data_IF_516200335010
#
_entry.id   IF_516200335010
#
_cell.length_a   1.000
_cell.length_b   1.000
_cell.length_c   1.000
_cell.angle_alpha   90.00
_cell.angle_beta   90.00
_cell.angle_gamma   90.00
#
_symmetry.space_group_name_H-M   'P 1'
#
loop_
_entity.id
_entity.type
_entity.pdbx_description
1 polymer ?
#
# COMPACT_ATOMS: atom_id res chain seq x y z
N UNK A 1 25.63 1.98 7.15
CA UNK A 1 25.68 2.47 5.52
C UNK A 1 25.59 3.71 5.55
N UNK A 2 26.37 4.82 5.03
CA UNK A 2 26.00 5.90 4.84
C UNK A 2 25.16 6.73 3.79
N UNK A 3 24.04 6.64 3.91
CA UNK A 3 22.95 7.41 3.37
C UNK A 3 23.12 8.82 3.10
N UNK A 4 24.07 8.91 1.92
CA UNK A 4 24.23 10.19 1.03
C UNK A 4 23.17 10.84 0.48
N UNK A 5 22.93 12.36 0.77
CA UNK A 5 22.25 12.86 -0.34
C UNK A 5 22.15 12.83 -1.63
N UNK A 6 21.23 12.56 -3.03
CA UNK A 6 21.65 12.71 -3.65
C UNK A 6 21.80 14.22 -4.44
N UNK A 7 23.04 14.80 -5.04
CA UNK A 7 23.07 16.27 -5.58
C UNK A 7 22.37 16.08 -6.93
N UNK A 8 21.73 16.60 -7.61
CA UNK A 8 20.87 16.83 -8.77
C UNK A 8 21.37 17.76 -9.66
N UNK A 9 21.77 17.61 -11.23
CA UNK A 9 22.54 18.47 -11.58
C UNK A 9 21.66 19.29 -12.50
N UNK A 10 20.68 18.59 -13.08
CA UNK A 10 19.34 19.01 -14.10
C UNK A 10 18.24 19.18 -13.27
N UNK A 11 17.63 19.84 -13.75
CA UNK A 11 16.30 19.96 -13.95
C UNK A 11 15.15 18.55 -13.86
N UNK A 12 15.96 18.12 -15.04
CA UNK A 12 15.16 16.78 -15.56
C UNK A 12 15.58 15.71 -14.60
N UNK A 13 16.48 15.66 -14.04
CA UNK A 13 16.83 14.11 -13.00
C UNK A 13 15.71 14.65 -12.15
N UNK A 14 15.63 15.45 -11.40
CA UNK A 14 14.64 15.59 -10.72
C UNK A 14 12.72 15.92 -10.55
N UNK A 15 12.90 15.97 -12.27
CA UNK A 15 11.66 15.68 -12.09
C UNK A 15 11.09 14.33 -12.42
N UNK A 16 12.43 13.63 -13.24
CA UNK A 16 12.23 12.37 -13.37
C UNK A 16 12.34 11.46 -11.80
N UNK A 17 12.44 11.88 -11.21
CA UNK A 17 12.66 11.03 -9.12
C UNK A 17 11.70 11.67 -8.51
N UNK A 18 11.32 12.93 -9.26
CA UNK A 18 9.43 12.93 -8.25
C UNK A 18 8.69 11.64 -9.42
N UNK A 19 8.10 11.87 -10.47
CA UNK A 19 7.34 10.87 -11.37
C UNK A 19 7.77 9.36 -10.90
N UNK A 20 8.90 9.43 -10.55
CA UNK A 20 9.02 8.12 -10.24
C UNK A 20 8.39 6.97 -8.83
N UNK A 21 8.61 8.86 -7.92
CA UNK A 21 7.75 8.17 -6.71
C UNK A 21 6.47 8.61 -6.64
N UNK A 22 5.95 9.16 -7.74
CA UNK A 22 4.50 9.32 -7.49
C UNK A 22 3.92 7.89 -8.28
N UNK A 23 4.73 7.67 -9.68
CA UNK A 23 3.99 6.82 -9.62
C UNK A 23 4.37 5.07 -9.23
N UNK A 24 5.86 4.96 -8.88
CA UNK A 24 6.61 4.12 -8.09
C UNK A 24 5.26 3.98 -6.64
N UNK A 25 5.24 4.65 -6.28
CA UNK A 25 3.86 4.77 -4.88
C UNK A 25 2.96 4.01 -5.26
N UNK A 26 2.23 4.52 -6.49
CA UNK A 26 0.25 3.76 -7.15
C UNK A 26 1.27 2.25 -7.42
N UNK A 27 2.01 1.64 -7.88
CA UNK A 27 2.29 0.05 -8.42
C UNK A 27 2.88 -0.52 -7.05
N UNK A 28 3.61 0.17 -6.28
CA UNK A 28 3.85 -0.74 -4.90
C UNK A 28 2.44 -1.00 -4.16
N UNK A 29 2.04 0.39 -4.06
CA UNK A 29 0.60 0.05 -3.19
C UNK A 29 -0.57 -0.78 -3.78
N UNK A 30 -0.89 -0.56 -5.32
CA UNK A 30 -1.61 -1.83 -6.17
C UNK A 30 -1.28 -2.98 -6.13
N UNK A 31 -0.09 -3.42 -6.15
CA UNK A 31 0.82 -4.63 -5.84
C UNK A 31 0.82 -5.01 -4.72
N UNK A 32 1.00 -4.47 -3.54
CA UNK A 32 0.20 -4.57 -2.25
C UNK A 32 -1.43 -5.56 -1.85
N UNK A 33 -2.18 -4.03 -2.50
CA UNK A 33 -3.44 -4.46 -2.33
C UNK A 33 -4.15 -5.65 -3.45
N UNK A 34 -3.45 -5.97 -4.27
CA UNK A 34 -3.89 -6.39 -4.94
C UNK A 34 -2.70 -8.27 -4.28
N UNK A 35 -1.77 -8.27 -3.76
CA UNK A 35 -1.13 -9.81 -3.24
C UNK A 35 -1.14 -9.89 -1.43
N UNK A 36 -1.53 -8.83 -1.16
CA UNK A 36 -2.36 -9.19 0.31
C UNK A 36 -3.38 -10.15 0.81
N UNK A 37 -4.63 -9.73 0.22
CA UNK A 37 -5.86 -10.82 0.02
C UNK A 37 -5.59 -12.10 -0.31
N UNK A 38 -4.64 -12.10 -1.58
CA UNK A 38 -4.20 -13.79 -2.25
C UNK A 38 -3.43 -14.32 -1.77
N UNK A 39 -2.79 -13.71 -0.98
CA UNK A 39 -1.71 -14.00 0.41
C UNK A 39 -2.16 -14.74 1.47
N UNK A 40 -3.31 -13.66 2.12
CA UNK A 40 -4.41 -14.32 3.02
C UNK A 40 -5.37 -15.20 3.15
N UNK A 41 -5.82 -15.39 1.50
CA UNK A 41 -6.44 -16.56 0.77
C UNK A 41 -6.05 -17.89 0.83
N UNK A 42 -4.52 -17.67 0.32
CA UNK A 42 -3.72 -19.31 0.07
C UNK A 42 -3.92 -19.79 1.43
N UNK A 43 -3.16 -18.38 2.00
CA UNK A 43 -2.55 -18.77 3.94
C UNK A 43 -3.79 -19.42 4.44
N UNK A 44 -5.24 -19.17 4.15
CA UNK A 44 -6.17 -19.71 5.04
C UNK A 44 -6.36 -21.11 3.88
N UNK A 45 -6.47 -21.54 2.86
CA UNK A 45 -6.82 -22.75 1.94
C UNK A 45 -5.69 -23.26 2.58
N UNK A 46 -4.44 -22.83 2.96
CA UNK A 46 -3.59 -24.35 3.05
C UNK A 46 -3.33 -24.51 4.66
N UNK A 47 -3.86 -24.03 5.64
CA UNK A 47 -4.22 -24.23 7.24
C UNK A 47 -5.48 -24.67 7.11
N UNK A 48 -6.25 -25.42 6.16
CA UNK A 48 -7.55 -26.28 6.29
C UNK A 48 -8.98 -25.10 6.77
N UNK A 49 -8.63 -24.35 6.98
CA UNK A 49 -9.56 -23.12 7.60
C UNK A 49 -10.55 -23.09 7.33
N UNK A 50 -10.77 -23.24 5.99
CA UNK A 50 -11.97 -23.68 5.46
C UNK A 50 -12.70 -24.79 5.33
N UNK A 51 -12.53 -26.01 5.73
CA UNK A 51 -13.00 -27.26 5.68
C UNK A 51 -13.54 -27.49 6.66
N UNK A 52 -13.81 -26.60 7.84
CA UNK A 52 -14.51 -27.07 9.26
C UNK A 52 -14.12 -28.39 9.98
N UNK A 53 -13.00 -29.32 9.18
CA UNK A 53 -12.62 -30.03 9.97
C UNK A 53 -11.09 -29.57 10.84
N UNK A 54 -11.66 -29.51 11.92
CA UNK A 54 -9.92 -28.49 13.02
C UNK A 54 -8.81 -28.92 12.55
N UNK A 55 -8.36 -27.60 12.41
CA UNK A 55 -6.68 -28.19 12.28
C UNK A 55 -6.50 -26.72 12.54
N UNK A 56 -6.35 -26.20 13.47
CA UNK A 56 -4.74 -25.80 14.17
C UNK A 56 -4.36 -24.22 13.86
N UNK A 57 -5.19 -23.33 13.31
CA UNK A 57 -4.92 -21.70 13.79
C UNK A 57 -6.33 -21.32 14.33
N UNK A 58 -5.75 -20.55 15.58
CA UNK A 58 -6.96 -19.76 16.22
C UNK A 58 -7.89 -18.46 15.18
N UNK A 59 -8.79 -18.67 15.41
CA UNK A 59 -9.17 -17.33 14.98
C UNK A 59 -8.82 -16.05 15.31
N UNK A 60 -8.05 -15.67 16.32
CA UNK A 60 -7.47 -14.86 16.59
C UNK A 60 -5.97 -14.57 16.03
N UNK A 61 -5.50 -15.57 15.35
CA UNK A 61 -4.61 -15.35 15.22
C UNK A 61 -5.20 -15.55 13.07
N UNK A 62 -5.54 -15.70 12.82
CA UNK A 62 -6.06 -15.22 11.14
C UNK A 62 -6.73 -13.51 11.26
N UNK A 63 -7.51 -13.53 12.36
CA UNK A 63 -7.44 -11.96 12.83
C UNK A 63 -6.58 -11.20 12.79
N UNK A 64 -5.69 -11.23 13.62
CA UNK A 64 -4.13 -10.29 13.34
C UNK A 64 -3.24 -10.37 12.40
N UNK A 65 -3.50 -11.56 11.65
CA UNK A 65 -2.90 -11.59 10.05
C UNK A 65 -3.22 -10.59 9.31
N UNK A 66 -4.72 -10.78 9.38
CA UNK A 66 -5.57 -9.92 8.38
C UNK A 66 -5.23 -8.30 8.95
N UNK A 67 -5.58 -7.97 9.98
CA UNK A 67 -5.06 -6.36 10.65
C UNK A 67 -3.55 -6.23 10.20
N UNK A 68 -2.73 -7.35 10.66
CA UNK A 68 -1.47 -7.19 9.75
C UNK A 68 -1.48 -6.61 8.58
N UNK A 69 -2.04 -7.29 7.81
CA UNK A 69 -2.54 -7.09 6.17
C UNK A 69 -2.69 -5.97 5.83
N UNK A 70 -3.59 -5.33 6.89
CA UNK A 70 -4.29 -4.07 6.34
C UNK A 70 -3.26 -2.78 6.86
N UNK A 71 -2.48 -3.28 8.35
CA UNK A 71 -1.84 -2.20 8.33
C UNK A 71 -0.27 -2.26 7.55
N UNK A 72 0.51 -3.15 7.49
CA UNK A 72 1.42 -2.94 6.30
C UNK A 72 1.63 -2.57 5.35
N UNK A 73 0.65 -2.09 4.14
CA UNK A 73 1.11 -0.80 3.57
C UNK A 73 1.36 0.55 3.74
N UNK A 74 1.07 0.41 5.00
CA UNK A 74 0.82 1.69 5.94
C UNK A 74 2.64 1.61 6.35
N UNK A 75 2.97 1.24 7.32
CA UNK A 75 4.06 1.12 7.91
C UNK A 75 5.42 0.91 6.49
N UNK A 76 4.95 -0.14 5.40
CA UNK A 76 5.78 -0.10 4.30
C UNK A 76 5.98 0.94 3.38
N UNK A 77 4.80 1.83 3.62
CA UNK A 77 5.27 3.24 2.54
C UNK A 77 6.07 4.31 3.81
N UNK A 78 5.58 4.39 5.19
CA UNK A 78 6.30 5.03 6.27
C UNK A 78 7.54 5.31 6.08
N UNK A 79 8.15 3.66 6.46
CA UNK A 79 9.70 2.99 6.20
C UNK A 79 10.54 3.50 4.57
N UNK A 80 9.56 3.48 3.49
CA UNK A 80 10.09 3.87 2.33
C UNK A 80 9.68 6.08 2.08
N UNK A 81 9.35 6.27 2.60
CA UNK A 81 8.95 7.84 2.85
C UNK A 81 10.26 7.87 3.82
N UNK A 82 10.71 7.82 4.58
CA UNK A 82 11.83 7.74 5.93
C UNK A 82 13.20 7.54 5.14
N UNK A 83 13.57 6.54 3.96
CA UNK A 83 14.58 6.27 3.56
C UNK A 83 15.03 6.89 2.33
N UNK A 84 13.51 7.48 1.58
CA UNK A 84 14.13 8.26 0.33
C UNK A 84 13.89 9.61 0.70
N UNK A 85 13.28 10.38 1.73
CA UNK A 85 13.21 11.59 2.72
C UNK A 85 14.94 11.92 2.50
N UNK A 86 16.05 10.75 3.41
CA UNK A 86 16.92 10.88 3.41
C UNK A 86 18.13 10.64 2.56
N UNK A 87 17.81 9.90 1.48
CA UNK A 87 18.44 9.62 0.13
C UNK A 87 18.14 10.44 -1.25
N UNK A 88 17.06 10.52 -0.98
CA UNK A 88 15.86 11.39 -3.04
C UNK A 88 14.50 12.08 -2.49
N UNK A 89 14.78 13.05 -1.86
CA UNK A 89 13.83 13.93 -1.36
C UNK A 89 13.01 13.91 -2.34
N UNK A 90 13.42 14.38 -3.60
CA UNK A 90 11.97 14.21 -5.04
C UNK A 90 11.22 13.62 -5.03
N UNK A 91 11.99 12.30 -4.85
CA UNK A 91 10.88 11.13 -5.14
C UNK A 91 10.03 10.79 -3.48
N UNK A 92 10.37 11.11 -2.68
CA UNK A 92 9.34 11.23 -0.95
C UNK A 92 8.50 12.48 -1.60
N UNK A 93 8.57 13.29 -2.19
CA UNK A 93 7.57 14.13 -2.60
C UNK A 93 6.82 13.88 -3.31
N UNK A 94 6.91 13.09 -4.16
CA UNK A 94 6.19 12.50 -5.43
C UNK A 94 5.32 11.49 -5.23
N UNK A 95 5.83 10.40 -3.81
CA UNK A 95 5.48 10.21 -3.01
C UNK A 95 4.04 10.17 -2.44
N UNK A 96 4.83 11.55 -1.52
CA UNK A 96 3.32 11.82 -0.60
C UNK A 96 2.75 12.96 -1.94
N UNK A 97 2.68 12.94 -2.91
CA UNK A 97 1.79 13.44 -3.87
C UNK A 97 1.06 12.73 -4.37
N UNK A 98 0.86 11.07 -4.82
CA UNK A 98 0.20 10.43 -5.13
C UNK A 98 -0.46 9.95 -3.56
N UNK A 99 -0.18 9.92 -2.57
CA UNK A 99 -1.01 10.01 -1.37
C UNK A 99 -1.87 10.97 -1.36
N UNK A 100 -1.78 12.24 -1.13
CA UNK A 100 -2.76 13.50 -1.82
C UNK A 100 -3.91 13.47 -2.77
N UNK A 101 -3.32 12.42 -4.04
CA UNK A 101 -4.67 12.53 -4.61
C UNK A 101 -4.99 10.99 -4.48
N UNK A 102 -4.57 10.19 -4.19
CA UNK A 102 -5.32 8.53 -3.75
C UNK A 102 -6.09 8.75 -2.54
N UNK A 103 -6.12 9.64 -1.56
CA UNK A 103 -7.25 9.63 -0.39
C UNK A 103 -8.38 10.42 -0.82
N UNK A 104 -8.66 11.76 -1.54
CA UNK A 104 -9.98 12.01 -2.04
C UNK A 104 -10.46 10.99 -3.24
N UNK A 105 -9.79 10.69 -4.05
CA UNK A 105 -9.60 9.98 -5.03
C UNK A 105 -10.62 8.43 -4.35
N UNK A 106 -10.24 7.49 -3.67
CA UNK A 106 -10.72 6.59 -2.69
C UNK A 106 -12.02 7.24 -2.19
N UNK A 107 -12.04 8.62 -1.33
CA UNK A 107 -12.88 9.29 -0.74
C UNK A 107 -14.27 9.10 -1.64
N UNK A 108 -13.99 9.40 -2.86
CA UNK A 108 -15.49 9.91 -4.09
C UNK A 108 -15.50 8.27 -4.48
N UNK A 109 -14.82 7.20 -4.45
CA UNK A 109 -15.25 6.04 -5.01
C UNK A 109 -16.37 5.54 -3.66
N UNK A 110 -15.97 5.51 -2.56
CA UNK A 110 -16.60 5.29 -1.61
C UNK A 110 -18.13 5.69 -1.54
N UNK A 111 -17.63 6.99 -1.86
CA UNK A 111 -19.04 7.96 -1.70
C UNK A 111 -19.71 7.50 -2.66
N UNK A 112 -19.72 7.19 -3.78
CA UNK A 112 -20.47 6.46 -5.24
C UNK A 112 -20.53 5.28 -4.72
N UNK A 113 -20.40 4.06 -4.60
CA UNK A 113 -20.14 3.00 -4.03
C UNK A 113 -21.57 2.98 -3.03
N UNK A 114 -21.36 3.72 -2.22
CA UNK A 114 -22.36 3.39 -1.07
C UNK A 114 -23.60 4.18 -1.26
N UNK A 115 -23.83 5.52 -2.07
CA UNK A 115 -24.94 5.56 -2.48
C UNK A 115 -25.60 4.31 -3.92
N UNK A 116 -24.66 3.84 -4.57
CA UNK A 116 -24.94 3.22 -5.63
C UNK A 116 -25.85 1.37 -4.61
N UNK A 117 -25.13 1.24 -3.36
CA UNK A 117 -25.66 0.57 -2.50
C UNK A 117 -26.95 1.14 -2.24
N UNK A 118 -27.27 1.77 -1.86
CA UNK A 118 -28.97 2.24 -1.37
C UNK A 118 -29.84 2.85 -3.03
N UNK A 119 -29.41 2.18 -3.97
CA UNK A 119 -30.17 2.37 -5.04
C UNK A 119 -31.15 1.28 -5.34
N UNK A 120 -32.30 1.13 -5.13
CA UNK A 120 -33.02 0.38 -5.10
C UNK A 120 -33.08 -0.33 -6.01
N UNK A 121 -32.92 -2.12 -6.72
CA UNK A 121 -32.69 -2.52 -8.12
C UNK A 121 -33.93 -2.94 -8.32
#
# INVERSE_FOLDING_TARGET
MRLSRRAYATRSQKTLDFVLGFLGWFVVNGLIGVLAPFGLAGAALASGALDGGGSGVPDAVLTALGFAALCAPLFVNLAALAVLALTRYWMAFGALAALAVALPAGLCLAVAFGLAAFVPV
#
